data_IF_076596635813
#
_entry.id   IF_076596635813
#
_cell.length_a   1.000
_cell.length_b   1.000
_cell.length_c   1.000
_cell.angle_alpha   90.00
_cell.angle_beta   90.00
_cell.angle_gamma   90.00
#
_symmetry.space_group_name_H-M   'P 1'
#
loop_
_entity.id
_entity.type
_entity.pdbx_description
1 polymer ?
#
# COMPACT_ATOMS: atom_id res chain seq x y z
N UNK A 1 -44.49 36.05 -5.67
CA UNK A 1 -43.59 35.43 -4.60
C UNK A 1 -43.35 33.80 -4.25
N UNK A 2 -44.19 33.12 -4.86
CA UNK A 2 -44.05 31.28 -4.87
C UNK A 2 -43.11 30.41 -6.04
N UNK A 3 -43.17 30.91 -6.99
CA UNK A 3 -42.51 30.69 -8.26
C UNK A 3 -40.89 30.57 -8.53
N UNK A 4 -39.97 31.46 -7.96
CA UNK A 4 -38.54 31.64 -7.84
C UNK A 4 -37.94 30.67 -6.90
N UNK A 5 -38.86 29.89 -6.00
CA UNK A 5 -37.91 29.13 -4.86
C UNK A 5 -37.72 27.63 -5.66
N UNK A 6 -38.18 27.32 -6.85
CA UNK A 6 -38.18 25.77 -7.53
C UNK A 6 -37.37 25.52 -8.37
N UNK A 7 -36.48 26.60 -8.71
CA UNK A 7 -35.05 26.86 -9.95
C UNK A 7 -33.77 26.48 -9.26
N UNK A 8 -33.77 26.52 -8.04
CA UNK A 8 -32.60 26.35 -7.36
C UNK A 8 -32.09 24.61 -7.07
N UNK A 9 -33.20 24.06 -6.54
CA UNK A 9 -32.95 22.75 -6.58
C UNK A 9 -32.40 21.36 -7.44
N UNK A 10 -32.48 21.90 -8.89
CA UNK A 10 -32.32 21.17 -10.15
C UNK A 10 -30.31 20.59 -10.25
N UNK A 11 -29.64 21.51 -10.25
CA UNK A 11 -28.03 21.86 -10.34
C UNK A 11 -27.32 20.86 -9.45
N UNK A 12 -27.66 20.35 -8.31
CA UNK A 12 -26.73 19.67 -7.54
C UNK A 12 -26.59 17.89 -7.72
N UNK A 13 -27.02 17.56 -9.14
CA UNK A 13 -26.91 16.12 -9.22
C UNK A 13 -25.81 16.03 -10.70
N UNK A 14 -24.65 16.70 -10.22
CA UNK A 14 -23.24 16.04 -11.24
C UNK A 14 -22.66 14.60 -10.01
N UNK A 15 -23.27 14.05 -10.40
CA UNK A 15 -22.78 12.15 -9.91
C UNK A 15 -20.83 12.83 -10.36
N UNK A 16 -20.35 12.35 -8.79
CA UNK A 16 -19.35 12.26 -9.07
C UNK A 16 -18.65 11.22 -9.80
N UNK A 17 -18.35 10.87 -10.89
CA UNK A 17 -17.61 9.47 -11.64
C UNK A 17 -16.06 9.33 -10.64
N UNK A 18 -16.43 8.82 -9.86
CA UNK A 18 -15.31 8.66 -8.90
C UNK A 18 -14.52 7.19 -9.91
N UNK A 19 -13.98 7.69 -10.99
CA UNK A 19 -12.75 6.59 -11.70
C UNK A 19 -12.28 5.78 -10.60
N UNK A 20 -12.32 4.93 -9.99
CA UNK A 20 -11.80 3.51 -9.22
C UNK A 20 -10.92 3.16 -10.46
N UNK A 21 -9.91 3.78 -9.92
CA UNK A 21 -8.45 3.31 -10.95
C UNK A 21 -8.29 2.10 -10.12
N UNK A 22 -8.25 0.76 -11.09
CA UNK A 22 -7.95 -0.33 -11.24
C UNK A 22 -6.48 -0.23 -10.44
N UNK A 23 -6.64 -1.39 -9.73
CA UNK A 23 -4.50 -1.67 -9.05
C UNK A 23 -3.59 -2.75 -10.06
N UNK A 24 -2.52 -1.24 -9.84
CA UNK A 24 -1.39 -1.74 -11.13
C UNK A 24 -0.52 -2.61 -10.17
N UNK A 25 -0.28 -3.58 -10.03
CA UNK A 25 1.09 -4.59 -9.57
C UNK A 25 2.02 -4.46 -10.13
N UNK A 26 2.79 -3.81 -11.44
CA UNK A 26 3.92 -3.73 -11.91
C UNK A 26 4.21 -2.70 -11.32
N UNK A 27 3.64 -1.44 -11.33
CA UNK A 27 3.45 -0.22 -11.12
C UNK A 27 3.84 -0.68 -9.15
N UNK A 28 3.24 -1.70 -8.58
CA UNK A 28 3.36 -1.50 -7.46
C UNK A 28 4.74 -2.23 -7.14
N UNK A 29 5.35 -2.96 -8.19
CA UNK A 29 6.64 -3.60 -7.81
C UNK A 29 7.60 -2.45 -8.27
N UNK A 30 7.18 -1.54 -8.84
CA UNK A 30 8.45 -0.35 -9.68
C UNK A 30 8.74 0.74 -8.01
N UNK A 31 7.73 0.53 -7.61
CA UNK A 31 7.59 1.72 -6.42
C UNK A 31 8.14 0.65 -5.05
N UNK A 32 8.02 -0.43 -4.85
CA UNK A 32 9.04 -1.57 -4.05
C UNK A 32 10.28 -1.37 -4.17
N UNK A 33 10.63 -1.50 -5.65
CA UNK A 33 12.48 -1.27 -6.12
C UNK A 33 12.94 0.06 -5.73
N UNK A 34 12.19 1.10 -6.18
CA UNK A 34 12.20 2.18 -6.28
C UNK A 34 13.43 3.35 -4.95
N UNK A 35 14.53 3.55 -5.30
CA UNK A 35 15.24 4.18 -3.66
C UNK A 35 14.73 5.86 -3.88
N UNK A 36 13.83 6.67 -4.39
CA UNK A 36 13.40 7.29 -4.66
C UNK A 36 12.01 7.24 -4.10
N UNK A 37 10.81 6.11 -3.52
CA UNK A 37 9.72 5.99 -3.24
C UNK A 37 10.11 7.63 -1.90
N UNK A 38 8.74 8.17 -2.12
CA UNK A 38 8.60 9.32 -0.80
C UNK A 38 9.54 10.12 -1.11
N UNK A 39 10.86 10.63 -2.20
CA UNK A 39 11.71 11.04 -2.05
C UNK A 39 12.82 10.65 -0.79
N UNK A 40 13.11 9.27 -1.00
CA UNK A 40 14.15 8.54 -0.42
C UNK A 40 15.55 9.10 -0.67
N UNK A 41 16.32 9.27 0.20
CA UNK A 41 17.24 9.96 0.53
C UNK A 41 18.77 9.22 0.69
N UNK A 42 18.38 7.51 1.34
CA UNK A 42 19.19 6.57 1.83
C UNK A 42 19.89 5.73 0.90
N UNK A 43 19.01 5.81 -0.16
CA UNK A 43 19.37 4.89 -1.83
C UNK A 43 18.90 3.48 -1.54
N UNK A 44 18.53 3.43 -0.34
CA UNK A 44 17.65 2.00 -0.01
C UNK A 44 16.18 2.15 -0.70
N UNK A 45 15.85 0.92 -0.58
CA UNK A 45 13.76 0.74 -1.49
C UNK A 45 13.86 -0.45 -0.41
N UNK A 46 12.44 -0.59 -0.26
CA UNK A 46 11.85 -1.82 0.07
C UNK A 46 12.61 -2.95 -0.08
N UNK A 47 12.69 -3.65 -1.28
CA UNK A 47 13.35 -4.91 -1.68
C UNK A 47 15.26 -4.65 -1.09
N UNK A 48 15.64 -4.01 -0.44
CA UNK A 48 16.47 -3.83 -0.02
C UNK A 48 16.85 -4.81 1.04
N UNK A 49 15.77 -4.47 2.25
CA UNK A 49 15.55 -5.61 3.00
C UNK A 49 14.47 -7.12 2.85
N UNK A 50 13.78 -6.73 1.88
CA UNK A 50 12.52 -7.56 1.77
C UNK A 50 12.60 -7.84 0.09
N UNK A 51 13.87 -8.59 0.00
CA UNK A 51 14.45 -9.18 -1.63
C UNK A 51 13.12 -10.54 -1.74
N UNK A 52 12.46 -10.79 -2.61
CA UNK A 52 11.35 -11.45 -3.19
C UNK A 52 10.74 -11.96 -1.92
N UNK A 53 10.10 -11.24 -0.94
CA UNK A 53 9.62 -10.89 -0.09
C UNK A 53 10.06 -11.66 1.23
N UNK A 54 11.61 -11.89 1.18
CA UNK A 54 12.00 -12.55 2.41
C UNK A 54 11.25 -11.40 4.03
N UNK A 55 11.32 -12.03 5.08
CA UNK A 55 11.25 -11.13 6.17
C UNK A 55 9.77 -10.33 6.16
N UNK A 56 8.80 -10.66 5.03
CA UNK A 56 7.74 -10.78 5.04
C UNK A 56 7.10 -11.97 5.78
N UNK A 57 5.99 -11.41 6.99
CA UNK A 57 5.39 -12.94 7.34
C UNK A 57 4.40 -13.24 6.44
N UNK A 58 4.30 -14.66 6.41
CA UNK A 58 3.24 -15.33 5.60
C UNK A 58 2.04 -14.93 6.18
N UNK A 59 1.49 -14.93 7.68
CA UNK A 59 0.19 -13.91 7.59
C UNK A 59 -0.07 -12.64 7.75
N UNK A 60 0.77 -11.84 6.95
CA UNK A 60 0.82 -10.32 7.23
C UNK A 60 -0.28 -9.81 6.84
N UNK A 61 -1.42 -9.96 6.10
CA UNK A 61 -2.84 -10.12 5.82
C UNK A 61 -3.83 -10.76 6.26
N UNK A 62 -3.37 -11.56 7.32
CA UNK A 62 -4.42 -12.26 7.89
C UNK A 62 -4.59 -11.06 9.58
N UNK A 63 -3.45 -10.96 9.92
CA UNK A 63 -3.27 -10.26 11.14
C UNK A 63 -4.32 -9.21 11.22
N UNK A 64 -4.94 -8.87 12.71
CA UNK A 64 -5.31 -7.82 13.15
C UNK A 64 -4.64 -6.59 13.73
N UNK A 65 -4.00 -6.82 13.49
CA UNK A 65 -2.34 -6.31 14.95
C UNK A 65 -0.83 -6.19 13.95
N UNK A 66 -0.04 -5.71 13.75
CA UNK A 66 1.05 -5.58 13.00
C UNK A 66 2.13 -5.11 14.23
N UNK A 67 2.68 -5.87 14.69
CA UNK A 67 3.96 -5.21 15.99
C UNK A 67 5.55 -5.07 14.89
N UNK A 68 5.91 -3.33 14.83
CA UNK A 68 7.19 -3.73 14.62
C UNK A 68 7.61 -2.30 15.25
N UNK A 69 8.97 -2.62 15.61
CA UNK A 69 9.88 -1.64 16.31
C UNK A 69 9.25 -1.88 17.73
N UNK A 70 8.96 -2.79 18.21
CA UNK A 70 8.12 -2.85 19.74
C UNK A 70 6.57 -1.58 19.55
N UNK A 71 6.45 -1.22 18.58
CA UNK A 71 5.08 -0.61 18.41
C UNK A 71 3.90 -1.07 17.60
N UNK A 72 2.84 -1.17 18.52
CA UNK A 72 1.71 -1.88 17.56
C UNK A 72 1.48 -0.90 16.40
N UNK A 73 0.70 -1.14 15.38
CA UNK A 73 0.25 -1.05 14.25
C UNK A 73 -0.72 -1.49 13.86
N UNK A 74 -1.94 -0.34 13.69
CA UNK A 74 -2.95 -0.44 13.12
C UNK A 74 -3.81 -0.64 11.80
N UNK A 75 -2.63 -0.86 10.56
CA UNK A 75 -2.98 -0.61 9.83
C UNK A 75 -1.85 -1.56 8.55
N UNK A 76 -1.42 -1.85 7.78
CA UNK A 76 -0.39 -2.43 6.30
C UNK A 76 0.33 -0.93 6.01
N UNK A 77 -0.93 -0.41 6.03
CA UNK A 77 -0.33 1.70 5.52
C UNK A 77 0.75 2.08 6.59
N UNK A 78 0.33 2.11 7.52
CA UNK A 78 0.77 2.46 8.73
C UNK A 78 2.27 2.15 8.79
N UNK A 79 2.44 0.61 8.64
CA UNK A 79 3.68 -0.12 8.70
C UNK A 79 4.22 0.44 7.05
N UNK A 80 3.76 0.77 6.17
CA UNK A 80 4.94 1.15 5.03
C UNK A 80 5.26 2.38 5.11
N UNK A 81 4.34 3.42 5.34
CA UNK A 81 5.33 4.95 5.72
C UNK A 81 5.96 5.07 6.97
N UNK A 82 6.22 4.00 8.00
CA UNK A 82 7.20 4.14 8.76
C UNK A 82 8.52 3.70 7.96
N UNK A 83 8.23 2.30 7.00
CA UNK A 83 9.76 1.83 6.65
C UNK A 83 10.33 3.00 5.43
N UNK A 84 9.30 3.85 4.37
CA UNK A 84 9.61 5.24 3.81
C UNK A 84 10.34 6.36 4.56
N UNK A 85 9.57 6.76 5.94
CA UNK A 85 9.75 7.70 6.30
C UNK A 85 11.51 7.34 7.47
N UNK A 86 11.70 5.61 7.81
CA UNK A 86 12.83 5.73 8.72
C UNK A 86 14.00 5.22 7.93
N UNK A 87 13.85 3.80 7.65
CA UNK A 87 14.86 3.19 6.32
C UNK A 87 15.01 3.82 5.27
N UNK A 88 14.25 4.57 4.52
CA UNK A 88 14.00 5.32 3.10
C UNK A 88 14.54 6.65 3.62
N UNK A 89 14.59 7.19 4.77
CA UNK A 89 14.71 8.76 4.95
C UNK A 89 13.65 9.26 3.84
N UNK A 90 12.39 9.06 3.56
CA UNK A 90 11.68 10.02 2.65
C UNK A 90 10.46 10.45 3.51
N UNK A 91 9.71 10.49 2.67
CA UNK A 91 8.09 11.44 3.19
C UNK A 91 7.33 10.48 3.26
N UNK A 92 6.47 9.96 4.11
CA UNK A 92 4.61 9.23 4.02
C UNK A 92 3.97 9.49 2.71
N UNK A 93 3.40 8.69 1.93
CA UNK A 93 2.92 8.63 0.69
C UNK A 93 1.37 9.13 0.77
N UNK A 94 0.43 9.29 0.54
CA UNK A 94 -1.14 9.01 0.86
C UNK A 94 -1.22 7.76 0.95
N UNK A 95 -2.11 7.22 2.40
CA UNK A 95 -2.21 6.29 2.56
C UNK A 95 -4.19 5.40 2.23
N UNK A 96 -4.49 6.35 1.54
CA UNK A 96 -5.46 6.15 0.97
C UNK A 96 -5.04 6.02 -1.08
N UNK A 97 -3.83 6.70 -1.04
CA UNK A 97 -3.69 7.07 -3.05
C UNK A 97 -3.36 6.05 -3.52
N UNK A 98 -3.35 6.11 -5.07
CA UNK A 98 -3.21 5.18 -5.96
C UNK A 98 -2.00 3.81 -5.18
N UNK A 99 -0.55 4.87 -5.20
CA UNK A 99 0.54 4.35 -4.94
C UNK A 99 0.55 3.31 -3.56
N UNK A 100 -0.44 3.42 -2.69
CA UNK A 100 -0.41 2.74 -1.51
C UNK A 100 -1.08 1.40 -1.90
N UNK A 101 -2.34 1.78 -2.68
CA UNK A 101 -3.28 0.44 -3.12
C UNK A 101 -1.83 -0.51 -4.02
N UNK A 102 -1.30 0.20 -4.91
CA UNK A 102 -0.52 -0.68 -5.76
C UNK A 102 0.42 -1.38 -5.26
N UNK A 103 1.06 -0.52 -4.05
CA UNK A 103 2.57 -1.41 -3.51
C UNK A 103 1.94 -2.83 -3.09
N UNK A 104 0.52 -2.24 -1.69
CA UNK A 104 -0.10 -3.58 -0.82
C UNK A 104 -0.46 -4.84 -2.07
N UNK A 105 -0.68 -4.14 -3.10
CA UNK A 105 -1.36 -5.37 -4.31
C UNK A 105 0.13 -6.15 -4.52
N UNK A 106 0.96 -5.51 -4.92
CA UNK A 106 2.63 -6.39 -4.93
C UNK A 106 2.76 -6.76 -4.07
N UNK A 107 2.62 -6.54 -2.79
CA UNK A 107 3.43 -7.24 -1.47
C UNK A 107 2.69 -8.48 -1.06
N UNK A 108 1.20 -8.37 -1.45
CA UNK A 108 0.35 -9.82 -1.14
C UNK A 108 1.03 -10.58 -2.44
N UNK A 109 1.10 -10.86 -3.71
CA UNK A 109 2.10 -11.48 -5.00
C UNK A 109 3.15 -11.93 -3.84
N UNK A 110 4.05 -11.15 -3.30
CA UNK A 110 4.85 -11.81 -2.55
C UNK A 110 4.62 -12.70 -1.19
N UNK A 111 3.75 -12.34 -0.47
CA UNK A 111 3.37 -13.46 0.59
C UNK A 111 2.64 -14.37 0.07
N UNK A 112 1.89 -14.74 -1.04
CA UNK A 112 1.36 -15.64 -1.45
C UNK A 112 2.28 -16.72 -2.20
N UNK A 113 3.73 -16.25 -2.75
CA UNK A 113 4.70 -17.04 -3.01
C UNK A 113 5.33 -17.25 -2.42
N UNK A 114 5.86 -16.92 -0.93
CA UNK A 114 6.13 -17.40 0.30
C UNK A 114 5.68 -18.85 0.88
N UNK A 115 4.54 -18.66 0.67
CA UNK A 115 3.40 -19.57 0.98
C UNK A 115 3.51 -21.15 0.33
N UNK A 116 3.72 -21.06 -0.58
CA UNK A 116 3.98 -21.74 -2.00
C UNK A 116 5.09 -22.74 -1.75
N UNK A 117 6.10 -21.49 -1.61
CA UNK A 117 7.73 -22.19 -1.46
C UNK A 117 7.78 -23.24 -0.23
N UNK A 118 7.66 -22.44 1.02
CA UNK A 118 7.24 -23.39 2.14
C UNK A 118 6.95 -24.42 1.95
N UNK A 119 5.76 -24.83 1.86
CA UNK A 119 5.11 -26.06 1.34
C UNK A 119 5.58 -26.78 0.92
N UNK A 120 6.68 -26.62 -0.37
CA UNK A 120 7.11 -27.48 -0.90
C UNK A 120 8.72 -27.50 -0.68
N UNK A 121 9.20 -26.76 0.33
CA UNK A 121 10.56 -26.79 1.46
C UNK A 121 9.95 -28.18 2.10
N UNK A 122 9.03 -28.70 3.25
CA UNK A 122 9.12 -29.15 3.92
C UNK A 122 8.54 -30.74 3.65
N UNK A 123 7.90 -30.87 2.01
CA UNK A 123 7.62 -31.89 1.79
C UNK A 123 9.33 -32.99 1.08
N UNK A 124 10.41 -32.52 1.37
CA UNK A 124 11.62 -32.77 1.09
C UNK A 124 12.51 -33.63 2.03
#
# INVERSE_FOLDING_TARGET
MKRAFILVAALMMTGGLTLAYAVNVEKGKALFESPDLGGGTTGKSCSTCHEGGKNLGSDLFARKQITIMKMDKKSLEEVINICIEKPLGGIAIDSQGQDMKDLIAYIQTLVGNQAGNKESAEKK
#
